data_IF_687486769017
#
_entry.id   IF_687486769017
#
_cell.length_a   1.000
_cell.length_b   1.000
_cell.length_c   1.000
_cell.angle_alpha   90.00
_cell.angle_beta   90.00
_cell.angle_gamma   90.00
#
_symmetry.space_group_name_H-M   'P 1'
#
loop_
_entity.id
_entity.type
_entity.pdbx_description
1 polymer ?
#
# COMPACT_ATOMS: atom_id res chain seq x y z
N UNK A 1 1.08 7.12 -8.73
CA UNK A 1 1.23 7.04 -7.32
C UNK A 1 1.14 8.70 -6.57
N UNK A 2 0.55 9.38 -7.70
CA UNK A 2 0.09 10.90 -7.33
C UNK A 2 -1.17 11.06 -6.97
N UNK A 3 -2.18 10.19 -6.76
CA UNK A 3 -3.34 10.30 -6.19
C UNK A 3 -3.64 10.22 -5.30
N UNK A 4 -4.15 10.50 -3.98
CA UNK A 4 -4.60 9.96 -2.55
C UNK A 4 -5.76 8.99 -3.09
N UNK A 5 -5.28 7.52 -2.17
CA UNK A 5 -5.92 6.25 -2.08
C UNK A 5 -7.84 6.82 -1.87
N UNK A 6 -7.80 7.38 -1.09
CA UNK A 6 -9.04 7.77 -0.31
C UNK A 6 -10.13 9.05 -1.08
N UNK A 7 -9.21 9.49 -3.09
CA UNK A 7 -9.62 10.54 -3.42
C UNK A 7 -9.31 11.98 -2.88
N UNK A 8 -9.73 12.97 -3.41
CA UNK A 8 -9.52 14.36 -2.82
C UNK A 8 -11.06 15.00 -2.60
N UNK A 9 -11.04 15.66 -1.70
CA UNK A 9 -12.43 15.96 -1.15
C UNK A 9 -13.50 16.54 -2.88
N UNK A 10 -13.25 17.21 -3.13
CA UNK A 10 -14.01 17.27 -4.17
C UNK A 10 -14.19 16.28 -5.26
N UNK A 11 -13.38 15.42 -5.74
CA UNK A 11 -13.97 14.24 -6.52
C UNK A 11 -14.90 12.87 -5.34
N UNK A 12 -14.89 13.26 -4.43
CA UNK A 12 -15.27 12.06 -3.24
C UNK A 12 -16.91 12.25 -3.64
N UNK A 13 -17.07 14.29 -3.39
CA UNK A 13 -18.26 14.98 -2.99
C UNK A 13 -19.15 14.47 -4.80
N UNK A 14 -18.38 14.91 -6.01
CA UNK A 14 -18.67 14.90 -6.99
C UNK A 14 -19.40 13.09 -7.63
N UNK A 15 -19.19 12.39 -6.47
CA UNK A 15 -19.18 10.65 -7.20
C UNK A 15 -20.70 10.63 -7.11
N UNK A 16 -21.47 10.26 -8.07
CA UNK A 16 -22.57 9.75 -8.17
C UNK A 16 -22.76 8.39 -8.02
N UNK A 17 -24.03 7.57 -7.83
CA UNK A 17 -24.38 6.23 -7.56
C UNK A 17 -24.34 5.24 -9.07
N UNK A 18 -24.26 6.00 -10.20
CA UNK A 18 -24.54 5.39 -11.25
C UNK A 18 -22.46 5.31 -12.02
N UNK A 19 -21.76 6.20 -11.39
CA UNK A 19 -20.18 6.03 -11.22
C UNK A 19 -19.89 4.90 -10.51
N UNK A 20 -20.65 4.25 -9.53
CA UNK A 20 -20.21 3.11 -8.56
C UNK A 20 -20.78 1.92 -9.21
N UNK A 21 -22.09 1.70 -9.92
CA UNK A 21 -22.47 0.82 -10.71
C UNK A 21 -21.63 0.66 -11.92
N UNK A 22 -21.36 1.21 -12.87
CA UNK A 22 -20.40 1.45 -13.61
C UNK A 22 -18.86 0.96 -13.47
N UNK A 23 -18.79 1.17 -12.15
CA UNK A 23 -17.21 0.74 -11.60
C UNK A 23 -17.56 -0.84 -11.60
N UNK A 24 -18.58 -1.01 -10.63
CA UNK A 24 -18.76 -2.52 -10.50
C UNK A 24 -18.88 -3.16 -11.31
N UNK A 25 -19.61 -3.05 -12.26
CA UNK A 25 -20.09 -3.63 -13.54
C UNK A 25 -18.84 -3.79 -14.60
N UNK A 26 -17.66 -2.82 -14.75
CA UNK A 26 -16.81 -3.14 -15.28
C UNK A 26 -15.78 -3.99 -14.59
N UNK A 27 -15.23 -3.89 -13.85
CA UNK A 27 -14.13 -4.34 -12.80
C UNK A 27 -14.11 -5.21 -11.61
N UNK A 28 -15.14 -5.34 -11.52
CA UNK A 28 -15.77 -7.08 -10.71
C UNK A 28 -16.20 -7.77 -11.46
N UNK A 29 -15.40 -8.45 -12.39
CA UNK A 29 -15.51 -9.92 -12.80
C UNK A 29 -15.00 -11.27 -12.52
N UNK A 30 -15.42 -12.28 -12.82
CA UNK A 30 -14.96 -13.70 -12.02
C UNK A 30 -13.74 -14.28 -12.82
N UNK A 31 -13.17 -13.55 -14.36
CA UNK A 31 -11.84 -13.49 -14.85
C UNK A 31 -10.91 -12.65 -13.83
N UNK A 32 -10.92 -11.54 -13.66
CA UNK A 32 -10.17 -10.94 -12.64
C UNK A 32 -10.11 -11.35 -11.33
N UNK A 33 -11.11 -12.04 -10.60
CA UNK A 33 -11.10 -12.61 -8.85
C UNK A 33 -10.62 -13.78 -8.50
N UNK A 34 -10.04 -13.75 -7.81
CA UNK A 34 -9.40 -15.16 -7.09
C UNK A 34 -9.73 -15.28 -5.48
N UNK A 35 -10.39 -16.50 -5.38
CA UNK A 35 -10.77 -17.13 -4.31
C UNK A 35 -9.84 -17.75 -4.15
N UNK A 36 -9.23 -17.52 -2.28
CA UNK A 36 -8.28 -17.95 -1.45
C UNK A 36 -8.97 -18.42 -0.31
N UNK A 37 -9.06 -19.67 0.03
CA UNK A 37 -9.47 -20.72 0.95
C UNK A 37 -8.18 -21.12 1.76
N UNK A 38 -7.70 -21.13 3.14
CA UNK A 38 -7.38 -21.45 3.82
C UNK A 38 -7.75 -21.81 5.24
N UNK A 39 -7.66 -23.14 5.63
CA UNK A 39 -7.95 -23.59 6.95
C UNK A 39 -8.30 -25.05 6.95
N UNK A 40 -8.89 -26.02 7.99
CA UNK A 40 -9.12 -27.00 8.07
C UNK A 40 -10.54 -27.91 7.23
N UNK A 41 -10.33 -27.45 6.22
CA UNK A 41 -11.58 -27.69 5.02
C UNK A 41 -11.30 -28.57 3.93
N UNK A 42 -11.77 -29.59 3.48
CA UNK A 42 -12.30 -30.18 2.63
C UNK A 42 -12.19 -29.20 1.57
N UNK A 43 -11.24 -29.56 0.00
CA UNK A 43 -11.44 -28.66 -1.45
C UNK A 43 -12.66 -29.29 -2.63
N UNK A 44 -13.44 -30.33 -1.83
CA UNK A 44 -14.47 -30.81 -2.53
C UNK A 44 -15.52 -29.85 -1.69
N UNK A 45 -15.98 -29.74 -0.58
CA UNK A 45 -16.83 -28.97 -0.12
C UNK A 45 -16.93 -27.33 0.05
N UNK A 46 -15.54 -27.07 -0.41
CA UNK A 46 -15.12 -25.57 -1.20
C UNK A 46 -15.81 -25.57 -2.26
N UNK A 47 -15.29 -26.15 -3.45
CA UNK A 47 -15.90 -26.57 -5.00
C UNK A 47 -17.64 -26.64 -4.97
N UNK A 48 -17.89 -27.32 -4.27
CA UNK A 48 -19.59 -27.36 -4.26
C UNK A 48 -20.20 -26.15 -3.76
N UNK A 49 -19.44 -25.60 -2.72
CA UNK A 49 -20.59 -23.93 -2.37
C UNK A 49 -19.97 -22.78 -3.44
N UNK A 50 -18.86 -23.01 -3.71
CA UNK A 50 -18.53 -22.29 -5.29
C UNK A 50 -18.99 -22.90 -6.50
N UNK A 51 -19.58 -23.71 -6.34
CA UNK A 51 -20.50 -24.06 -8.04
C UNK A 51 -20.90 -22.99 -8.89
N UNK A 52 -21.92 -22.20 -8.21
CA UNK A 52 -22.14 -20.59 -9.03
C UNK A 52 -21.12 -20.00 -9.47
N UNK A 53 -19.95 -19.75 -9.54
CA UNK A 53 -18.57 -19.31 -9.64
C UNK A 53 -18.65 -19.75 -11.30
N UNK A 54 -18.73 -20.87 -11.52
CA UNK A 54 -19.17 -21.55 -12.98
C UNK A 54 -20.08 -20.59 -14.04
N UNK A 55 -21.13 -20.43 -13.23
CA UNK A 55 -22.20 -19.90 -13.93
C UNK A 55 -21.92 -18.11 -14.38
N UNK A 56 -21.33 -17.41 -13.56
CA UNK A 56 -20.90 -16.13 -13.74
C UNK A 56 -19.70 -15.87 -14.83
N UNK A 57 -20.75 -15.22 -16.14
CA UNK A 57 -20.18 -15.38 -16.68
C UNK A 57 -19.84 -13.89 -17.48
N UNK A 58 -18.91 -12.81 -17.15
CA UNK A 58 -18.70 -11.43 -17.76
C UNK A 58 -17.21 -11.58 -18.04
N UNK A 59 -17.06 -10.64 -19.27
CA UNK A 59 -15.63 -10.09 -19.92
C UNK A 59 -14.72 -9.95 -18.78
N UNK A 60 -13.53 -10.18 -19.02
CA UNK A 60 -12.21 -9.73 -18.18
C UNK A 60 -11.99 -8.40 -18.19
N UNK A 61 -12.03 -7.67 -16.89
CA UNK A 61 -11.90 -6.62 -16.62
C UNK A 61 -10.60 -5.76 -17.10
N UNK A 62 -10.95 -4.81 -17.82
CA UNK A 62 -9.92 -3.96 -18.31
C UNK A 62 -8.38 -4.01 -17.96
N UNK A 63 -7.35 -4.57 -17.89
CA UNK A 63 -5.53 -4.03 -17.50
C UNK A 63 -6.21 -3.46 -17.10
N UNK A 64 -5.00 -2.76 -15.81
CA UNK A 64 -4.55 -1.58 -15.75
C UNK A 64 -3.36 -1.47 -16.97
N UNK A 65 -3.28 -0.28 -17.42
CA UNK A 65 -1.70 -0.05 -18.24
C UNK A 65 -1.10 -0.01 -17.24
N UNK A 66 0.37 -0.09 -17.19
CA UNK A 66 2.00 -0.11 -16.28
C UNK A 66 1.37 1.55 -16.30
N UNK A 67 1.63 2.32 -14.69
CA UNK A 67 2.00 3.37 -14.74
C UNK A 67 3.24 3.56 -15.03
N UNK A 68 3.14 4.59 -15.99
CA UNK A 68 4.24 5.76 -16.38
C UNK A 68 4.82 6.27 -15.35
N UNK A 69 6.09 5.90 -14.66
CA UNK A 69 6.63 6.70 -13.65
C UNK A 69 7.60 7.68 -14.17
N UNK A 70 7.41 8.92 -14.11
CA UNK A 70 8.06 10.19 -14.00
C UNK A 70 9.63 9.69 -13.43
N UNK A 71 10.02 10.24 -14.58
CA UNK A 71 11.86 10.81 -13.68
C UNK A 71 11.45 11.59 -12.15
N UNK A 72 12.06 11.61 -11.19
CA UNK A 72 12.40 12.04 -9.94
C UNK A 72 13.14 13.25 -10.26
N UNK A 73 12.02 14.08 -10.17
CA UNK A 73 12.83 15.57 -10.10
C UNK A 73 13.82 15.66 -9.23
N UNK A 74 14.13 17.03 -8.75
CA UNK A 74 15.19 17.32 -7.36
C UNK A 74 14.49 17.63 -6.19
N UNK A 75 15.41 17.14 -5.24
CA UNK A 75 14.93 17.18 -3.47
C UNK A 75 13.91 17.94 -3.07
N UNK A 76 12.70 18.13 -2.90
CA UNK A 76 11.90 18.67 -1.97
C UNK A 76 11.73 18.47 -0.79
N UNK A 77 11.45 19.78 0.35
CA UNK A 77 10.75 19.47 1.42
C UNK A 77 9.89 20.41 1.34
N UNK A 78 8.79 19.66 2.30
CA UNK A 78 7.58 20.16 2.23
C UNK A 78 7.16 20.13 4.11
N UNK A 79 6.92 21.58 3.99
CA UNK A 79 6.81 22.65 5.39
C UNK A 79 5.11 22.53 5.46
N UNK A 80 4.09 21.74 6.28
CA UNK A 80 3.16 21.85 6.49
C UNK A 80 2.65 22.57 8.18
N UNK A 81 2.23 23.22 8.24
CA UNK A 81 1.92 24.17 9.49
C UNK A 81 0.38 23.48 9.51
N UNK A 82 0.47 22.63 11.02
CA UNK A 82 -0.86 22.14 11.10
C UNK A 82 -0.97 22.28 13.16
N UNK A 83 -2.08 23.63 12.60
CA UNK A 83 -2.32 24.38 14.21
C UNK A 83 -3.27 22.93 14.97
N UNK A 84 -2.71 22.88 16.49
CA UNK A 84 -3.12 22.15 17.40
C UNK A 84 -3.12 20.67 17.08
N UNK A 85 -1.48 20.16 16.14
CA UNK A 85 -1.03 18.89 16.15
C UNK A 85 -0.75 18.97 17.59
N UNK A 86 -0.42 17.61 18.27
CA UNK A 86 0.19 17.44 19.34
C UNK A 86 1.71 17.49 19.24
N UNK A 87 2.47 17.02 17.97
CA UNK A 87 3.73 17.08 17.62
C UNK A 87 3.82 17.29 16.45
N UNK A 88 4.92 17.34 16.25
CA UNK A 88 5.51 17.40 14.72
C UNK A 88 5.95 16.22 14.14
N UNK A 89 5.90 15.77 12.86
CA UNK A 89 6.23 14.61 12.18
C UNK A 89 6.79 15.33 10.82
N UNK A 90 8.48 13.92 11.22
CA UNK A 90 9.46 14.17 10.31
C UNK A 90 9.41 12.67 9.49
N UNK A 91 8.84 13.27 8.29
CA UNK A 91 9.19 12.02 7.09
C UNK A 91 9.96 12.12 6.30
N UNK A 92 10.78 11.32 5.85
CA UNK A 92 11.80 10.84 4.53
C UNK A 92 10.89 10.01 3.91
N UNK A 93 10.83 10.36 2.44
CA UNK A 93 10.23 9.42 1.33
C UNK A 93 11.85 9.49 0.19
N UNK A 94 11.79 8.23 -0.17
CA UNK A 94 12.66 7.98 -1.53
C UNK A 94 11.90 6.96 -2.46
N UNK A 95 11.57 6.83 -3.51
CA UNK A 95 11.63 6.33 -4.53
C UNK A 95 12.15 4.98 -3.96
N UNK A 96 11.47 3.66 -3.91
CA UNK A 96 11.93 2.53 -3.60
C UNK A 96 12.18 1.38 -4.77
N UNK A 97 11.99 0.30 -4.55
CA UNK A 97 12.20 -1.11 -5.49
C UNK A 97 10.61 -1.48 -5.92
N UNK A 98 10.39 -2.07 -7.12
CA UNK A 98 8.96 -2.75 -7.44
C UNK A 98 9.19 -3.97 -6.28
N UNK A 99 8.21 -4.17 -6.31
CA UNK A 99 7.81 -5.78 -5.31
C UNK A 99 8.39 -6.49 -6.07
N UNK A 100 8.97 -7.55 -4.87
CA UNK A 100 9.37 -8.44 -5.65
C UNK A 100 9.28 -9.74 -3.88
N UNK A 101 9.30 -11.08 -4.52
CA UNK A 101 9.01 -12.07 -3.23
C UNK A 101 10.35 -12.18 -2.46
N UNK A 102 11.48 -12.59 -3.34
CA UNK A 102 12.47 -13.50 -2.97
C UNK A 102 13.89 -13.04 -3.69
N UNK A 103 14.08 -11.45 -3.96
CA UNK A 103 15.05 -10.42 -4.54
C UNK A 103 15.16 -9.22 -3.55
N UNK A 104 15.72 -8.02 -3.96
CA UNK A 104 16.18 -7.31 -3.31
C UNK A 104 15.36 -6.31 -2.70
N UNK A 105 13.91 -6.37 -3.29
CA UNK A 105 12.94 -6.30 -2.27
C UNK A 105 12.53 -6.80 -1.19
N UNK A 106 12.85 -8.17 -1.21
CA UNK A 106 12.48 -8.92 -0.05
C UNK A 106 13.71 -9.06 1.05
N UNK A 107 14.77 -9.01 0.64
CA UNK A 107 15.98 -8.44 1.09
C UNK A 107 16.20 -7.53 1.98
N UNK A 108 15.84 -6.24 1.33
CA UNK A 108 15.22 -5.29 2.26
C UNK A 108 14.87 -4.60 3.33
N UNK A 109 13.56 -5.28 2.81
CA UNK A 109 12.33 -5.87 4.15
C UNK A 109 13.50 -6.30 5.36
N UNK A 110 13.93 -7.67 5.29
CA UNK A 110 14.54 -8.01 6.41
C UNK A 110 15.72 -7.64 6.95
N UNK A 111 16.57 -6.48 6.11
CA UNK A 111 17.05 -5.68 6.80
C UNK A 111 16.67 -4.67 7.15
N UNK A 112 15.60 -3.95 6.87
CA UNK A 112 14.90 -2.93 7.94
C UNK A 112 14.30 -3.63 8.95
N UNK A 113 14.35 -4.41 9.18
CA UNK A 113 13.30 -5.40 10.59
C UNK A 113 14.48 -5.06 11.53
N UNK A 114 15.54 -4.69 11.36
CA UNK A 114 16.57 -4.62 12.78
C UNK A 114 16.76 -3.23 12.29
N UNK A 115 16.87 -2.55 11.29
CA UNK A 115 16.63 -0.85 11.04
C UNK A 115 16.03 0.25 11.98
N UNK A 116 14.73 -0.38 11.80
CA UNK A 116 13.59 0.52 11.36
C UNK A 116 12.12 0.18 11.30
N UNK A 117 12.20 -1.35 11.49
CA UNK A 117 11.28 -2.35 11.02
C UNK A 117 10.26 -2.90 12.52
N UNK A 118 10.64 -2.07 13.28
CA UNK A 118 9.84 -3.11 14.69
C UNK A 118 10.35 -2.35 15.57
N UNK A 119 9.62 -2.59 16.96
CA UNK A 119 9.93 -1.75 17.99
C UNK A 119 11.13 -1.61 18.74
N UNK A 120 11.95 -2.81 19.00
CA UNK A 120 13.53 -2.98 19.21
C UNK A 120 14.19 -2.47 18.09
N UNK A 121 14.04 -1.59 16.98
CA UNK A 121 15.08 -1.67 16.11
C UNK A 121 15.70 0.08 16.21
N UNK A 122 17.06 -0.08 16.12
CA UNK A 122 18.36 0.42 15.78
C UNK A 122 17.18 2.00 16.21
N UNK A 123 16.73 2.91 14.98
CA UNK A 123 16.15 4.15 14.78
C UNK A 123 15.61 4.19 16.25
N UNK A 124 14.71 3.47 16.35
CA UNK A 124 13.57 3.01 17.49
C UNK A 124 14.63 3.52 18.89
N UNK A 125 15.38 2.39 19.31
CA UNK A 125 16.32 2.68 20.26
C UNK A 125 16.82 3.59 20.76
N UNK A 126 17.40 4.05 19.61
CA UNK A 126 17.99 5.40 19.43
C UNK A 126 17.05 6.94 19.40
N UNK A 127 16.50 7.25 18.80
CA UNK A 127 15.82 8.26 18.93
C UNK A 127 14.59 8.27 19.90
N UNK A 128 14.07 7.33 20.28
CA UNK A 128 13.07 7.34 21.46
C UNK A 128 13.72 7.09 22.98
N UNK A 129 14.28 5.92 23.25
CA UNK A 129 14.49 5.09 24.35
C UNK A 129 16.32 5.74 24.56
N UNK A 130 17.48 5.86 24.04
CA UNK A 130 18.61 6.97 24.21
C UNK A 130 18.40 8.11 24.55
N UNK A 131 17.70 8.87 23.11
CA UNK A 131 17.78 10.36 23.15
C UNK A 131 16.65 11.17 23.25
N UNK A 132 15.33 10.50 23.66
CA UNK A 132 13.51 10.65 24.12
C UNK A 132 13.36 12.09 23.14
N UNK A 133 13.92 11.93 22.12
CA UNK A 133 13.33 13.10 20.71
C UNK A 133 11.91 12.77 20.11
N UNK A 134 11.75 11.96 20.29
CA UNK A 134 10.24 11.43 19.49
C UNK A 134 9.28 10.16 20.09
N UNK A 135 8.00 10.16 20.30
CA UNK A 135 7.43 9.08 21.07
C UNK A 135 7.72 7.40 19.59
N UNK A 136 7.68 7.62 18.78
CA UNK A 136 8.81 6.30 18.15
C UNK A 136 9.12 7.11 16.72
N UNK A 137 9.72 6.18 16.18
CA UNK A 137 10.56 6.12 15.35
C UNK A 137 10.52 4.74 14.28
N UNK A 138 10.19 4.93 13.15
CA UNK A 138 9.88 3.81 12.36
C UNK A 138 10.49 4.15 10.82
N UNK A 139 10.23 3.01 9.97
CA UNK A 139 10.68 2.58 8.48
C UNK A 139 10.23 1.59 7.98
N UNK A 140 9.36 1.69 6.82
CA UNK A 140 9.35 0.76 5.72
C UNK A 140 9.45 0.86 4.34
N UNK A 141 9.51 -0.66 4.03
CA UNK A 141 9.30 -0.09 2.35
C UNK A 141 8.32 -0.79 1.39
N UNK A 142 7.31 -0.01 0.78
CA UNK A 142 6.70 -0.45 0.27
C UNK A 142 6.47 -1.19 -1.16
N UNK A 143 6.58 -1.80 -2.21
CA UNK A 143 6.47 -1.91 -3.80
C UNK A 143 4.99 -2.11 -4.18
N UNK A 144 4.85 -2.16 -5.54
CA UNK A 144 4.29 -2.51 -6.37
C UNK A 144 4.69 -2.94 -7.41
N UNK A 145 4.13 -3.55 -8.74
CA UNK A 145 4.58 -3.93 -9.80
C UNK A 145 5.71 -2.91 -10.42
N UNK A 146 5.46 -2.15 -10.69
CA UNK A 146 6.05 -0.61 -11.00
C UNK A 146 7.14 -0.23 -10.58
N UNK A 147 6.97 0.31 -9.40
CA UNK A 147 8.04 0.82 -8.56
C UNK A 147 7.83 0.52 -6.90
N UNK A 148 8.77 1.22 -5.99
CA UNK A 148 7.85 1.39 -4.29
C UNK A 148 8.41 2.79 -4.18
N UNK A 149 8.22 2.57 -2.74
CA UNK A 149 8.72 3.71 -1.44
C UNK A 149 9.36 3.23 -0.87
N UNK A 150 10.16 3.84 0.04
CA UNK A 150 10.93 4.03 1.26
C UNK A 150 10.70 4.81 1.94
N UNK A 151 10.07 4.43 2.88
CA UNK A 151 9.98 6.12 4.18
C UNK A 151 10.11 5.41 5.33
N UNK A 152 10.67 6.93 5.87
CA UNK A 152 11.34 6.55 7.85
C UNK A 152 10.59 7.94 8.14
N UNK A 153 9.95 7.60 9.17
CA UNK A 153 9.51 8.79 9.84
C UNK A 153 9.43 8.68 11.34
N UNK A 154 9.59 9.81 12.11
CA UNK A 154 9.74 10.21 13.76
C UNK A 154 8.42 11.00 14.03
N UNK A 155 7.87 10.51 15.01
CA UNK A 155 6.54 11.39 15.64
C UNK A 155 6.53 10.87 16.79
#
# INVERSE_FOLDING_TARGET
>A
FARPKDGTQAGVSALTLDDVREFYAKHYTPQSAQVVVVGDIAKQDIEQKLAFWAEWKDEAAPLYAPQTIPALGEQKIHLVDKPGAPQSVVMMVRQGMPYDATGDFYLSQLANFNLAGNFNSRINQNLREDKGYTYGAYGYFSGNPETGSVVFTAQ
#
